data_IF_355304141658
#
_entry.id   IF_355304141658
#
_cell.length_a   1.000
_cell.length_b   1.000
_cell.length_c   1.000
_cell.angle_alpha   90.00
_cell.angle_beta   90.00
_cell.angle_gamma   90.00
#
_symmetry.space_group_name_H-M   'P 1'
#
loop_
_entity.id
_entity.type
_entity.pdbx_description
1 polymer ?
#
# COMPACT_ATOMS: atom_id res chain seq x y z
N UNK A 1 17.59 -29.01 68.33
CA UNK A 1 16.52 -27.73 67.99
C UNK A 1 17.16 -26.95 66.90
N UNK A 2 18.67 -27.60 66.04
CA UNK A 2 19.47 -26.59 65.05
C UNK A 2 19.26 -27.02 63.65
N UNK A 3 18.13 -28.02 63.75
CA UNK A 3 18.38 -28.77 62.11
C UNK A 3 16.87 -27.98 61.59
N UNK A 4 15.35 -27.93 62.34
CA UNK A 4 14.69 -27.36 62.01
C UNK A 4 14.62 -26.33 61.46
N UNK A 5 15.66 -25.72 61.64
CA UNK A 5 15.96 -23.69 61.21
C UNK A 5 16.38 -23.62 60.11
N UNK A 6 17.27 -24.58 59.61
CA UNK A 6 17.92 -24.46 58.10
C UNK A 6 16.78 -24.95 57.02
N UNK A 7 15.97 -26.14 57.66
CA UNK A 7 14.79 -26.43 56.48
C UNK A 7 13.99 -25.74 56.05
N UNK A 8 13.55 -24.46 57.46
CA UNK A 8 12.86 -23.50 57.11
C UNK A 8 13.16 -22.25 56.22
N UNK A 9 14.62 -22.20 56.44
CA UNK A 9 15.25 -20.96 55.79
C UNK A 9 15.37 -21.20 54.11
N UNK A 10 15.54 -22.75 54.27
CA UNK A 10 15.76 -23.42 53.01
C UNK A 10 14.50 -23.36 52.00
N UNK A 11 13.35 -22.84 52.35
CA UNK A 11 12.09 -23.25 52.08
C UNK A 11 11.44 -21.97 51.52
N UNK A 12 11.45 -20.99 52.78
CA UNK A 12 11.90 -19.50 52.41
C UNK A 12 12.23 -19.04 51.61
N UNK A 13 13.94 -19.39 50.86
CA UNK A 13 14.44 -19.21 49.56
C UNK A 13 13.88 -19.59 48.53
N UNK A 14 13.53 -20.91 48.56
CA UNK A 14 12.79 -21.14 47.20
C UNK A 14 11.54 -20.63 47.28
N UNK A 15 11.35 -20.33 47.93
CA UNK A 15 9.29 -19.60 47.61
C UNK A 15 9.62 -18.40 47.43
N UNK A 16 10.74 -17.94 47.39
CA UNK A 16 11.13 -16.17 46.80
C UNK A 16 11.76 -16.52 45.53
N UNK A 17 12.53 -16.96 45.42
CA UNK A 17 12.88 -17.77 44.19
C UNK A 17 11.78 -17.86 43.11
N UNK A 18 10.58 -18.66 43.45
CA UNK A 18 9.60 -19.31 42.67
C UNK A 18 8.87 -17.69 42.72
N UNK A 19 8.50 -17.04 43.32
CA UNK A 19 7.82 -15.37 43.08
C UNK A 19 8.59 -14.42 42.26
N UNK A 20 9.41 -14.62 42.33
CA UNK A 20 10.45 -13.86 41.12
C UNK A 20 10.27 -14.29 39.34
N UNK A 21 9.65 -15.12 39.14
CA UNK A 21 10.32 -16.08 37.85
C UNK A 21 9.03 -15.06 36.82
N UNK A 22 7.69 -15.02 37.53
CA UNK A 22 6.66 -14.86 36.72
C UNK A 22 6.71 -13.06 36.09
N UNK A 23 7.42 -12.04 36.54
CA UNK A 23 7.29 -10.65 35.91
C UNK A 23 8.46 -10.03 34.96
N UNK A 24 8.59 -11.18 34.21
CA UNK A 24 9.83 -10.88 33.24
C UNK A 24 8.72 -11.35 31.91
N UNK A 25 7.53 -11.41 31.90
CA UNK A 25 6.75 -11.84 30.62
C UNK A 25 5.56 -10.97 30.33
N UNK A 26 5.66 -9.65 30.84
CA UNK A 26 4.81 -8.79 30.15
C UNK A 26 5.57 -7.43 29.70
N UNK A 27 6.38 -7.86 28.47
CA UNK A 27 6.92 -6.75 27.46
C UNK A 27 5.66 -6.55 27.06
N UNK A 28 4.98 -5.43 27.07
CA UNK A 28 4.53 -4.85 26.40
C UNK A 28 4.64 -4.43 24.92
N UNK A 29 4.15 -5.30 23.98
CA UNK A 29 4.42 -5.34 22.51
C UNK A 29 4.92 -4.28 21.78
N UNK A 30 6.06 -3.46 22.04
CA UNK A 30 6.69 -2.09 21.03
C UNK A 30 5.71 -2.28 20.20
N UNK A 31 5.56 -1.12 19.94
CA UNK A 31 3.99 -0.55 18.70
C UNK A 31 4.87 0.88 18.30
N UNK A 32 5.00 0.89 17.01
CA UNK A 32 5.33 2.22 16.16
C UNK A 32 4.53 2.35 15.33
N UNK A 33 3.72 3.42 15.03
CA UNK A 33 2.69 4.12 14.14
C UNK A 33 3.53 5.49 13.74
N UNK A 34 3.55 5.66 12.52
CA UNK A 34 3.79 6.67 11.41
C UNK A 34 2.57 7.34 10.78
N UNK A 35 2.51 8.41 10.29
CA UNK A 35 1.60 9.25 9.69
C UNK A 35 2.61 9.74 8.23
N UNK A 36 2.69 10.08 7.11
CA UNK A 36 2.84 10.19 5.92
C UNK A 36 1.96 10.92 5.10
N UNK A 37 2.81 11.63 4.25
CA UNK A 37 1.72 11.90 3.19
C UNK A 37 2.04 11.93 1.51
N UNK A 38 1.60 10.76 1.20
CA UNK A 38 2.30 10.91 -0.23
C UNK A 38 1.13 10.23 -1.02
N UNK A 39 1.31 10.17 -2.42
CA UNK A 39 0.48 9.69 -3.55
C UNK A 39 -1.37 10.84 -3.00
N UNK A 40 -1.07 11.69 -2.39
CA UNK A 40 -2.22 13.15 -2.65
C UNK A 40 -2.92 12.81 -1.56
N UNK A 41 -2.63 11.69 -0.74
CA UNK A 41 -3.50 11.16 1.00
C UNK A 41 -2.82 11.15 2.00
N UNK A 42 -3.39 11.25 3.47
CA UNK A 42 -2.65 10.67 4.10
C UNK A 42 -2.80 9.27 4.82
N UNK A 43 -1.49 8.58 4.76
CA UNK A 43 -1.34 7.16 5.25
C UNK A 43 -1.12 6.94 6.63
N UNK A 44 -1.42 5.89 7.19
CA UNK A 44 -1.21 5.41 8.41
C UNK A 44 -0.52 4.05 8.24
N UNK A 45 0.65 3.96 9.25
CA UNK A 45 1.01 2.66 9.32
C UNK A 45 1.52 2.52 11.04
N UNK A 46 0.93 1.29 11.26
CA UNK A 46 0.94 0.92 12.47
C UNK A 46 2.00 -0.63 12.29
N UNK A 47 3.08 -0.85 13.14
CA UNK A 47 3.73 -2.08 13.06
C UNK A 47 4.03 -2.57 14.86
N UNK A 48 3.67 -3.82 15.18
CA UNK A 48 4.24 -4.01 16.74
C UNK A 48 5.29 -5.30 16.63
N UNK A 49 6.20 -5.11 18.29
CA UNK A 49 7.35 -6.12 17.88
C UNK A 49 8.10 -5.40 18.22
N UNK A 50 9.32 -6.33 18.19
CA UNK A 50 10.72 -5.99 18.30
C UNK A 50 11.64 -4.87 16.78
N UNK A 51 11.04 -5.36 16.09
CA UNK A 51 11.62 -5.43 14.56
C UNK A 51 10.18 -3.93 13.99
N UNK A 52 9.42 -3.15 14.65
CA UNK A 52 8.54 -2.67 14.45
C UNK A 52 9.05 -0.87 13.76
N UNK A 53 10.27 -0.27 14.16
CA UNK A 53 10.57 0.75 13.76
C UNK A 53 11.75 0.23 12.23
N UNK A 54 12.00 -0.52 11.98
CA UNK A 54 12.73 -1.02 10.80
C UNK A 54 11.66 -1.34 9.97
N UNK A 55 10.50 -2.11 10.39
CA UNK A 55 9.28 -2.19 9.22
C UNK A 55 8.99 -1.34 8.65
N UNK A 56 8.38 -0.16 9.78
CA UNK A 56 7.60 1.13 9.18
C UNK A 56 8.52 2.06 8.40
N UNK A 57 10.07 1.87 8.89
CA UNK A 57 11.03 2.75 7.74
C UNK A 57 11.21 2.11 6.77
N UNK A 58 11.25 0.78 6.65
CA UNK A 58 11.36 -0.33 4.77
C UNK A 58 9.98 0.29 4.21
N UNK A 59 8.80 0.36 5.00
CA UNK A 59 7.30 0.48 4.16
C UNK A 59 7.49 1.46 3.63
N UNK A 60 7.70 2.97 4.58
CA UNK A 60 7.84 4.06 4.10
C UNK A 60 8.69 4.38 2.87
N UNK A 61 9.67 3.66 2.79
CA UNK A 61 10.41 4.05 1.69
C UNK A 61 9.99 3.00 0.59
N UNK A 62 9.52 2.68 0.30
CA UNK A 62 8.84 1.59 -0.66
C UNK A 62 7.51 3.17 -1.06
N UNK A 63 6.86 3.55 -0.32
CA UNK A 63 5.91 4.20 -0.55
C UNK A 63 6.23 5.38 -1.49
N UNK A 64 7.53 5.69 -0.83
CA UNK A 64 8.18 6.89 -1.26
C UNK A 64 8.23 6.87 -2.52
N UNK A 65 8.67 5.65 -2.82
CA UNK A 65 9.37 5.10 -3.99
C UNK A 65 8.32 5.39 -5.36
N UNK A 66 7.24 4.40 -4.90
CA UNK A 66 6.34 3.96 -5.58
C UNK A 66 5.63 5.53 -5.75
N UNK A 67 5.35 6.69 -5.05
CA UNK A 67 5.17 7.63 -5.42
C UNK A 67 5.96 8.43 -6.37
N UNK A 68 7.20 8.60 -6.08
CA UNK A 68 7.56 9.03 -7.54
C UNK A 68 8.04 8.29 -8.47
N UNK A 69 7.80 7.18 -8.59
CA UNK A 69 7.71 5.97 -10.18
C UNK A 69 6.65 5.92 -10.69
N UNK A 70 5.92 6.31 -9.82
CA UNK A 70 4.03 6.90 -10.49
C UNK A 70 3.18 8.25 -10.91
N UNK A 71 3.98 9.58 -10.15
CA UNK A 71 3.18 10.14 -10.54
C UNK A 71 3.30 11.03 -11.96
N UNK A 72 2.59 10.75 -12.81
CA UNK A 72 2.25 11.45 -14.11
C UNK A 72 2.86 12.82 -14.66
N UNK A 73 3.19 13.62 -13.30
CA UNK A 73 3.44 15.43 -13.37
C UNK A 73 4.78 14.80 -13.20
N UNK A 74 5.71 14.35 -12.36
CA UNK A 74 7.09 14.43 -12.40
C UNK A 74 7.98 13.76 -13.43
N UNK A 75 8.84 14.84 -14.20
CA UNK A 75 9.47 14.37 -15.27
C UNK A 75 10.45 13.50 -15.29
N UNK A 76 10.74 12.98 -13.99
CA UNK A 76 11.66 11.96 -13.43
C UNK A 76 10.77 10.49 -13.71
N UNK A 77 9.81 10.82 -13.69
CA UNK A 77 8.90 8.91 -13.08
C UNK A 77 8.94 8.48 -14.50
N UNK A 78 8.61 7.24 -14.24
CA UNK A 78 8.54 6.34 -15.57
C UNK A 78 7.05 6.61 -15.71
N UNK A 79 6.24 6.41 -15.54
CA UNK A 79 4.59 7.19 -16.04
C UNK A 79 4.95 8.13 -16.48
N UNK A 80 5.52 9.25 -16.83
CA UNK A 80 5.84 10.48 -17.60
C UNK A 80 6.75 10.02 -18.21
N UNK A 81 7.49 9.32 -18.63
CA UNK A 81 8.39 9.09 -19.56
C UNK A 81 7.21 8.10 -20.33
N UNK A 82 6.55 7.15 -19.98
CA UNK A 82 5.65 6.34 -20.87
C UNK A 82 4.62 7.04 -21.51
N UNK A 83 3.95 8.29 -20.95
CA UNK A 83 3.07 9.37 -21.50
C UNK A 83 3.90 10.24 -22.35
N UNK A 84 4.90 10.40 -22.01
CA UNK A 84 5.92 11.28 -23.46
C UNK A 84 6.70 10.73 -24.37
N UNK A 85 6.45 8.91 -24.54
CA UNK A 85 7.48 8.51 -25.24
C UNK A 85 6.61 8.80 -26.99
N UNK A 86 5.88 9.49 -27.08
CA UNK A 86 5.31 9.17 -28.48
C UNK A 86 4.88 8.33 -29.30
N UNK A 87 4.94 7.20 -28.86
CA UNK A 87 3.98 5.70 -29.63
C UNK A 87 5.70 4.78 -29.43
N UNK A 88 6.77 5.50 -29.41
CA UNK A 88 7.64 4.81 -28.86
C UNK A 88 8.24 3.75 -27.82
N UNK A 89 8.52 2.65 -27.53
CA UNK A 89 8.74 1.91 -26.51
C UNK A 89 9.64 2.37 -25.48
N UNK A 90 9.34 2.08 -23.94
CA UNK A 90 9.54 2.51 -22.55
C UNK A 90 9.92 0.78 -21.71
N UNK A 91 11.06 1.23 -21.65
CA UNK A 91 11.59 0.11 -20.54
C UNK A 91 11.22 0.44 -19.20
N UNK A 92 10.22 -0.29 -18.36
CA UNK A 92 9.70 -0.44 -17.21
C UNK A 92 10.33 -1.97 -16.93
N UNK A 93 10.19 -1.77 -15.28
CA UNK A 93 10.27 -2.48 -14.14
C UNK A 93 9.33 -3.66 -13.91
N UNK A 94 9.67 -4.73 -13.02
CA UNK A 94 8.53 -5.72 -12.83
C UNK A 94 7.64 -5.10 -12.25
N UNK A 95 7.53 -4.38 -11.38
CA UNK A 95 6.68 -3.19 -10.50
C UNK A 95 5.64 -2.89 -11.32
N UNK A 96 5.74 -1.88 -12.26
CA UNK A 96 5.11 -1.22 -13.16
C UNK A 96 4.08 -2.35 -14.32
N UNK A 97 5.17 -3.42 -14.65
CA UNK A 97 4.74 -4.94 -15.56
C UNK A 97 3.65 -5.74 -14.96
N UNK A 98 4.18 -5.57 -13.44
CA UNK A 98 2.71 -6.17 -12.86
C UNK A 98 1.49 -5.38 -12.55
N UNK A 99 1.68 -4.06 -12.23
CA UNK A 99 0.79 -3.22 -12.36
C UNK A 99 -0.44 -3.20 -13.45
N UNK A 100 0.37 -2.87 -14.81
CA UNK A 100 0.00 -3.38 -15.90
C UNK A 100 -0.54 -4.29 -16.31
N UNK A 101 -0.40 -5.57 -15.88
CA UNK A 101 -1.07 -6.85 -16.28
C UNK A 101 -2.39 -6.99 -15.43
N UNK A 102 -2.23 -6.33 -14.16
CA UNK A 102 -3.09 -6.25 -13.11
C UNK A 102 -4.18 -5.63 -13.99
N UNK A 103 -4.28 -3.98 -14.46
CA UNK A 103 -5.19 -3.49 -14.75
C UNK A 103 -5.51 -3.49 -16.58
N UNK A 104 -4.88 -4.10 -17.25
CA UNK A 104 -5.65 -4.64 -18.35
C UNK A 104 -6.63 -5.97 -18.00
N UNK A 105 -6.20 -7.20 -16.84
CA UNK A 105 -6.95 -8.17 -16.46
C UNK A 105 -8.30 -7.35 -16.12
N UNK A 106 -8.15 -6.18 -15.22
CA UNK A 106 -9.09 -5.94 -14.95
C UNK A 106 -10.43 -4.97 -15.97
N UNK A 107 -9.57 -3.95 -16.65
CA UNK A 107 -9.86 -3.80 -17.93
C UNK A 107 -10.74 -4.82 -18.70
N UNK A 108 -10.22 -5.66 -19.12
CA UNK A 108 -10.92 -7.16 -19.99
C UNK A 108 -12.60 -7.99 -18.70
N UNK A 109 -12.10 -8.35 -17.83
CA UNK A 109 -13.13 -8.47 -16.91
C UNK A 109 -14.56 -7.49 -16.78
N UNK A 110 -14.17 -6.18 -16.82
CA UNK A 110 -15.08 -5.16 -16.88
C UNK A 110 -15.26 -4.35 -17.80
N UNK A 111 -15.62 -5.23 -19.02
CA UNK A 111 -15.94 -5.01 -20.47
C UNK A 111 -15.09 -3.53 -20.38
N UNK A 112 -14.51 -3.04 -20.14
CA UNK A 112 -13.77 -1.92 -20.52
C UNK A 112 -13.95 -0.79 -19.28
N UNK A 113 -15.20 -1.09 -18.25
CA UNK A 113 -15.23 0.28 -18.05
C UNK A 113 -14.22 0.63 -16.69
N UNK A 114 -13.33 -0.30 -16.21
CA UNK A 114 -11.76 0.26 -16.08
C UNK A 114 -11.13 0.38 -16.58
N UNK A 115 -10.43 1.99 -16.72
CA UNK A 115 -9.76 2.28 -17.32
C UNK A 115 -8.26 3.13 -17.37
N UNK A 116 -7.00 2.75 -17.41
CA UNK A 116 -6.06 3.16 -16.60
C UNK A 116 -5.43 4.62 -17.70
N UNK A 117 -6.25 4.66 -19.07
CA UNK A 117 -5.69 6.00 -20.37
C UNK A 117 -7.29 7.21 -19.68
N UNK A 118 -8.14 7.05 -19.16
CA UNK A 118 -8.88 8.40 -19.00
C UNK A 118 -8.13 9.25 -17.99
N UNK A 119 -6.70 9.29 -18.24
CA UNK A 119 -6.10 10.55 -17.15
C UNK A 119 -6.26 11.49 -18.24
N UNK A 120 -6.28 11.57 -19.09
CA UNK A 120 -6.38 12.84 -20.01
C UNK A 120 -7.61 13.73 -19.70
N UNK A 121 -9.01 12.68 -18.90
CA UNK A 121 -10.27 13.38 -18.91
C UNK A 121 -9.70 14.13 -17.43
N UNK A 122 -9.19 12.91 -16.53
CA UNK A 122 -8.66 13.59 -14.82
C UNK A 122 -7.90 15.41 -15.42
N UNK A 123 -7.27 15.18 -15.66
CA UNK A 123 -7.08 16.56 -16.17
C UNK A 123 -7.81 18.03 -16.39
N UNK A 124 -8.59 17.07 -17.44
CA UNK A 124 -9.58 18.19 -18.03
C UNK A 124 -10.73 18.73 -17.16
N UNK A 125 -10.90 17.70 -16.33
CA UNK A 125 -11.65 17.57 -14.99
C UNK A 125 -11.36 18.59 -13.98
N UNK A 126 -9.82 19.06 -13.80
CA UNK A 126 -8.85 19.27 -12.84
C UNK A 126 -8.53 18.96 -11.78
N UNK A 127 -8.77 17.17 -11.43
CA UNK A 127 -8.00 16.33 -10.54
C UNK A 127 -6.96 16.60 -9.95
N UNK A 128 -6.31 16.72 -11.18
CA UNK A 128 -4.76 16.68 -11.42
C UNK A 128 -4.11 18.20 -10.38
N UNK A 129 -4.61 18.82 -10.79
CA UNK A 129 -3.74 20.25 -10.28
C UNK A 129 -4.64 20.86 -9.09
N UNK A 130 -5.68 20.18 -9.05
CA UNK A 130 -7.14 20.51 -8.01
C UNK A 130 -8.10 21.93 -8.51
N UNK A 131 -7.68 22.28 -9.77
CA UNK A 131 -8.43 23.24 -10.12
C UNK A 131 -9.93 22.81 -11.00
N UNK A 132 -10.65 22.32 -9.74
CA UNK A 132 -11.84 21.65 -10.34
C UNK A 132 -12.82 22.05 -10.92
N UNK A 133 -13.55 21.86 -12.32
CA UNK A 133 -14.55 22.40 -12.92
C UNK A 133 -15.13 21.23 -13.79
N UNK A 134 -16.35 21.37 -14.30
CA UNK A 134 -17.17 21.17 -15.18
C UNK A 134 -16.80 21.48 -16.93
N UNK A 135 -16.19 20.00 -17.18
CA UNK A 135 -16.29 20.10 -18.65
C UNK A 135 -17.51 20.24 -19.61
N UNK A 136 -17.57 21.15 -20.87
CA UNK A 136 -18.71 21.21 -22.19
C UNK A 136 -18.70 19.40 -22.75
N UNK A 137 -19.73 19.17 -23.19
CA UNK A 137 -19.97 17.53 -23.93
C UNK A 137 -18.65 17.83 -24.89
N UNK A 138 -18.63 18.98 -25.58
CA UNK A 138 -17.52 18.73 -26.61
C UNK A 138 -16.19 19.01 -26.50
N UNK A 139 -15.55 19.19 -25.28
CA UNK A 139 -14.12 19.02 -24.59
C UNK A 139 -13.88 17.90 -24.18
N UNK A 140 -14.87 16.82 -23.29
CA UNK A 140 -15.02 15.47 -23.16
C UNK A 140 -14.69 14.63 -24.69
N UNK A 141 -15.75 14.86 -25.65
CA UNK A 141 -15.79 14.24 -27.19
C UNK A 141 -14.28 14.42 -28.07
N UNK A 142 -13.96 15.15 -27.57
CA UNK A 142 -12.78 15.68 -28.15
C UNK A 142 -11.12 14.87 -27.72
N UNK A 143 -11.66 14.14 -25.91
CA UNK A 143 -10.33 13.16 -25.67
C UNK A 143 -11.05 12.38 -25.78
N UNK A 144 -12.29 11.47 -25.44
CA UNK A 144 -12.70 10.12 -25.55
C UNK A 144 -11.98 9.15 -27.07
N UNK A 145 -11.62 9.65 -28.15
CA UNK A 145 -10.97 8.74 -28.58
C UNK A 145 -9.36 8.65 -28.17
N UNK A 146 -8.45 9.09 -27.38
CA UNK A 146 -7.65 9.25 -26.53
C UNK A 146 -7.68 7.90 -25.25
N UNK A 147 -8.56 7.42 -25.12
CA UNK A 147 -8.82 6.36 -24.01
C UNK A 147 -9.74 5.36 -24.24
N UNK A 148 -8.65 4.09 -24.36
CA UNK A 148 -8.86 3.34 -25.15
C UNK A 148 -7.23 2.01 -24.46
N UNK A 149 -7.57 1.50 -23.05
CA UNK A 149 -6.49 0.58 -22.48
C UNK A 149 -5.97 -0.78 -23.33
N UNK A 150 -6.92 -1.03 -24.25
CA UNK A 150 -6.64 -2.21 -25.00
C UNK A 150 -5.63 -1.90 -26.22
N UNK A 151 -5.33 -0.16 -26.17
CA UNK A 151 -4.24 -0.21 -27.50
C UNK A 151 -2.57 0.03 -26.53
N UNK A 152 -2.94 -0.17 -25.20
CA UNK A 152 -1.65 -0.29 -24.18
C UNK A 152 -1.20 -1.67 -24.31
N UNK A 153 -0.05 -1.71 -25.23
CA UNK A 153 0.94 -3.37 -25.39
C UNK A 153 1.65 -3.51 -23.94
N UNK A 154 1.88 -4.55 -23.44
CA UNK A 154 3.25 -4.78 -22.47
C UNK A 154 3.79 -6.44 -23.26
N UNK A 155 5.07 -5.55 -23.50
CA UNK A 155 5.82 -7.19 -24.28
C UNK A 155 6.85 -7.72 -22.92
N UNK A 156 7.63 -8.62 -23.67
CA UNK A 156 8.59 -8.95 -22.41
C UNK A 156 9.85 -8.64 -23.39
N UNK A 157 11.14 -8.47 -22.71
CA UNK A 157 12.50 -8.04 -22.98
C UNK A 157 13.35 -9.41 -22.76
N UNK A 158 14.55 -9.63 -23.45
CA UNK A 158 15.25 -10.21 -23.51
C UNK A 158 15.90 -10.81 -21.87
N UNK A 159 15.85 -9.53 -21.18
CA UNK A 159 16.26 -9.01 -19.43
C UNK A 159 14.33 -9.47 -19.17
N UNK A 160 14.40 -10.55 -17.93
CA UNK A 160 13.13 -11.07 -17.62
C UNK A 160 13.09 -10.40 -16.19
N UNK A 161 13.63 -9.72 -15.96
CA UNK A 161 13.54 -8.37 -14.49
C UNK A 161 12.79 -6.92 -15.19
N UNK A 162 12.57 -6.66 -16.84
CA UNK A 162 11.89 -6.03 -17.41
C UNK A 162 10.82 -6.24 -18.25
N UNK A 163 9.99 -4.97 -18.81
CA UNK A 163 9.43 -5.37 -19.64
C UNK A 163 9.09 -3.68 -20.97
N UNK A 164 8.74 -3.94 -21.85
CA UNK A 164 8.50 -2.82 -22.84
C UNK A 164 7.19 -2.54 -22.69
N UNK A 165 6.74 -1.39 -22.51
CA UNK A 165 5.11 -0.43 -22.68
C UNK A 165 5.35 0.27 -24.13
N UNK A 166 4.37 -0.01 -24.70
CA UNK A 166 3.90 0.81 -25.75
C UNK A 166 2.72 1.33 -25.86
N UNK A 167 2.63 2.48 -25.99
CA UNK A 167 1.26 3.36 -25.82
C UNK A 167 1.18 4.61 -27.42
N UNK A 168 -0.47 4.41 -27.78
CA UNK A 168 -0.25 5.71 -28.87
C UNK A 168 0.27 7.07 -28.87
N UNK A 169 0.71 7.56 -29.42
CA UNK A 169 0.72 8.68 -29.60
C UNK A 169 0.21 9.94 -28.57
N UNK A 170 -1.12 9.80 -28.53
CA UNK A 170 -2.13 11.21 -28.48
C UNK A 170 -2.82 10.30 -26.76
N UNK A 171 -2.17 9.03 -26.64
CA UNK A 171 -2.68 8.47 -25.20
C UNK A 171 -2.35 8.92 -23.95
N UNK A 172 -2.48 8.60 -23.03
CA UNK A 172 -1.85 9.25 -21.53
C UNK A 172 -2.35 8.09 -20.83
N UNK A 173 -1.66 7.30 -19.83
CA UNK A 173 -2.48 7.09 -18.48
C UNK A 173 -1.41 7.47 -17.35
N UNK A 174 -2.58 7.12 -16.25
CA UNK A 174 -2.24 7.23 -14.83
C UNK A 174 -2.46 5.92 -13.95
N UNK A 175 -1.50 5.82 -13.39
CA UNK A 175 -1.82 4.54 -12.11
C UNK A 175 -2.43 4.26 -10.90
N UNK A 176 -2.79 6.06 -10.52
CA UNK A 176 -4.14 6.32 -9.44
C UNK A 176 -5.15 5.08 -9.19
N UNK A 177 -5.64 4.71 -9.87
CA UNK A 177 -6.74 3.68 -9.57
C UNK A 177 -5.83 2.66 -9.24
N UNK A 178 -4.77 2.07 -9.34
CA UNK A 178 -3.84 0.92 -9.04
C UNK A 178 -2.88 0.84 -7.63
N UNK A 179 -2.31 2.54 -7.61
CA UNK A 179 -1.56 2.19 -6.97
C UNK A 179 -1.29 2.34 -5.71
N UNK A 180 -2.21 2.96 -5.14
CA UNK A 180 -2.60 2.48 -3.55
C UNK A 180 -2.47 1.28 -3.20
N UNK A 181 -3.59 0.26 -3.59
CA UNK A 181 -3.38 -0.92 -3.27
C UNK A 181 -1.95 -1.86 -3.90
N UNK A 182 -1.26 -1.41 -4.68
CA UNK A 182 0.20 -1.93 -4.87
C UNK A 182 0.71 -1.38 -3.97
N UNK A 183 0.67 -0.35 -3.60
CA UNK A 183 1.67 0.50 -2.48
C UNK A 183 1.75 -0.41 -1.05
N UNK A 184 0.57 -0.70 -0.88
CA UNK A 184 0.28 -1.43 0.32
C UNK A 184 0.54 -2.65 0.29
N UNK A 185 0.70 -3.47 -0.27
CA UNK A 185 1.16 -5.35 -1.13
C UNK A 185 2.60 -4.87 -0.79
N UNK A 186 3.22 -3.98 -1.66
CA UNK A 186 4.97 -3.85 -1.44
C UNK A 186 5.07 -3.32 0.14
N UNK A 187 4.56 -2.67 1.23
CA UNK A 187 4.71 -1.88 1.98
C UNK A 187 4.24 -2.97 2.78
N UNK A 188 3.70 -3.90 3.08
CA UNK A 188 3.54 -5.16 3.80
C UNK A 188 4.84 -6.49 3.54
N UNK A 189 4.89 -6.29 2.61
CA UNK A 189 6.40 -6.85 2.13
C UNK A 189 7.23 -6.85 2.39
N UNK A 190 7.59 -5.56 2.55
CA UNK A 190 8.56 -4.95 2.93
C UNK A 190 9.03 -4.89 4.53
N UNK A 191 7.67 -4.51 5.11
CA UNK A 191 7.47 -4.64 6.46
C UNK A 191 7.59 -6.14 6.92
N UNK A 192 7.48 -7.50 6.13
CA UNK A 192 7.85 -9.07 6.89
C UNK A 192 9.08 -8.87 6.77
N UNK A 193 9.61 -8.79 5.03
CA UNK A 193 11.17 -8.71 5.25
C UNK A 193 11.80 -8.28 6.07
N UNK A 194 11.96 -7.14 7.23
CA UNK A 194 12.06 -6.49 7.98
C UNK A 194 12.04 -7.40 9.43
N UNK A 195 11.04 -8.14 9.21
CA UNK A 195 10.83 -9.67 10.31
C UNK A 195 9.70 -9.16 11.32
N UNK A 196 8.84 -7.77 10.72
CA UNK A 196 7.25 -7.98 11.97
C UNK A 196 6.59 -8.74 11.19
N UNK A 197 5.43 -9.16 12.44
CA UNK A 197 4.69 -10.50 12.03
C UNK A 197 3.36 -9.80 12.41
N UNK A 198 3.26 -8.38 12.92
CA UNK A 198 1.97 -7.86 13.31
C UNK A 198 1.91 -6.53 12.85
N UNK A 199 0.87 -6.12 11.73
CA UNK A 199 0.94 -4.75 11.36
C UNK A 199 -0.07 -4.12 10.47
N UNK A 200 -0.80 -3.33 10.77
CA UNK A 200 -1.41 -2.70 9.33
C UNK A 200 -1.27 -1.19 8.72
N UNK A 201 -1.47 -1.38 7.58
CA UNK A 201 -1.67 0.27 6.62
C UNK A 201 -2.27 0.36 6.42
N UNK A 202 -2.83 1.89 6.26
CA UNK A 202 -4.13 2.29 6.04
C UNK A 202 -3.25 3.51 4.89
N UNK A 203 -3.63 3.47 3.25
CA UNK A 203 -2.91 4.18 2.73
C UNK A 203 -4.53 4.96 2.02
N UNK A 204 -4.66 5.99 2.50
CA UNK A 204 -6.14 7.27 1.72
C UNK A 204 -6.99 5.53 2.17
N UNK A 205 -7.63 5.20 3.25
CA UNK A 205 -8.68 4.51 3.39
C UNK A 205 -8.29 3.31 2.98
N UNK A 206 -7.03 2.80 1.95
CA UNK A 206 -6.79 1.38 1.28
C UNK A 206 -6.27 0.81 2.80
N UNK A 207 -6.75 -0.23 3.66
CA UNK A 207 -6.07 -0.51 4.45
C UNK A 207 -5.45 -2.54 3.74
N UNK A 208 -4.35 -2.55 4.80
CA UNK A 208 -4.18 -3.76 4.38
C UNK A 208 -3.35 -4.31 5.63
N UNK A 209 -3.25 -5.30 6.30
CA UNK A 209 -2.70 -6.15 7.23
C UNK A 209 -1.73 -6.84 6.92
N UNK A 210 -0.90 -6.98 8.44
CA UNK A 210 0.08 -8.28 8.18
C UNK A 210 -0.09 -9.14 9.75
N UNK A 211 -0.50 -10.55 8.90
CA UNK A 211 -0.60 -11.03 10.53
C UNK A 211 -1.73 -11.01 11.36
N UNK A 212 -1.96 -11.66 12.55
CA UNK A 212 -2.85 -10.86 13.53
C UNK A 212 -2.53 -10.09 14.40
N UNK A 213 -3.15 -9.31 15.16
CA UNK A 213 -3.20 -8.46 16.37
C UNK A 213 -1.75 -9.07 17.57
N UNK A 214 -1.41 -8.63 18.39
CA UNK A 214 -0.23 -9.25 19.49
C UNK A 214 -0.55 -9.94 20.26
N UNK A 215 -2.32 -9.51 20.29
CA UNK A 215 -3.05 -10.62 21.37
C UNK A 215 -3.95 -11.92 20.92
N UNK A 216 -3.21 -11.54 19.62
CA UNK A 216 -3.36 -13.76 18.83
C UNK A 216 -4.99 -13.15 17.96
N UNK A 217 -6.02 -12.12 18.16
CA UNK A 217 -7.07 -11.65 17.74
C UNK A 217 -6.81 -11.52 16.21
N UNK A 218 -8.09 -10.97 15.41
CA UNK A 218 -8.25 -11.60 14.23
C UNK A 218 -8.46 -9.26 13.53
N UNK A 219 -7.91 -8.55 13.04
CA UNK A 219 -8.02 -7.22 12.70
C UNK A 219 -9.72 -7.03 12.53
N UNK A 220 -10.16 -5.95 13.06
CA UNK A 220 -11.86 -5.56 12.92
C UNK A 220 -11.25 -4.21 12.41
N UNK A 221 -12.00 -4.30 10.69
CA UNK A 221 -11.33 -2.54 10.19
C UNK A 221 -12.99 -2.42 9.75
N UNK A 222 -13.04 -1.33 10.73
CA UNK A 222 -14.02 -0.48 9.91
C UNK A 222 -14.47 -0.15 8.63
N UNK A 223 -15.61 -0.05 8.09
CA UNK A 223 -16.37 0.27 6.62
C UNK A 223 -16.74 1.49 6.45
N UNK A 224 -16.07 2.50 6.22
CA UNK A 224 -16.78 4.09 7.13
C UNK A 224 -17.99 4.69 6.00
N UNK A 225 -18.84 5.19 7.10
CA UNK A 225 -20.40 5.63 6.41
C UNK A 225 -19.95 7.13 5.05
N UNK A 226 -19.97 7.54 3.74
CA UNK A 226 -19.95 7.64 2.95
C UNK A 226 -20.35 8.62 3.07
N UNK A 227 -22.08 8.79 3.90
CA UNK A 227 -22.76 9.59 4.20
C UNK A 227 -22.61 10.33 5.36
N UNK A 228 -22.00 9.87 6.51
CA UNK A 228 -21.31 10.42 7.57
C UNK A 228 -20.32 10.18 7.93
N UNK A 229 -19.44 10.84 7.78
CA UNK A 229 -17.38 10.46 7.87
C UNK A 229 -17.36 9.77 9.41
N UNK A 230 -17.76 10.70 10.44
CA UNK A 230 -18.12 10.33 11.57
C UNK A 230 -18.79 8.83 12.31
N UNK A 231 -19.79 8.20 11.49
CA UNK A 231 -19.77 6.39 11.29
C UNK A 231 -19.37 5.49 10.63
N UNK A 232 -20.30 4.43 10.72
CA UNK A 232 -19.66 3.21 10.11
C UNK A 232 -20.59 2.57 9.63
N UNK A 233 -20.56 1.59 8.53
CA UNK A 233 -21.25 1.02 8.07
C UNK A 233 -21.23 -0.67 8.45
N UNK A 234 -20.22 -1.07 9.45
CA UNK A 234 -20.14 -1.92 9.91
C UNK A 234 -18.24 -2.13 9.63
N UNK A 235 -18.15 -3.23 10.12
CA UNK A 235 -16.91 -3.89 10.11
C UNK A 235 -16.34 -5.42 9.42
N UNK A 236 -15.18 -5.53 9.05
CA UNK A 236 -15.07 -6.69 8.24
C UNK A 236 -13.99 -7.33 9.42
N UNK A 237 -14.08 -8.58 9.21
CA UNK A 237 -12.55 -9.42 10.67
C UNK A 237 -11.89 -9.77 9.46
N UNK A 238 -10.50 -9.75 9.28
CA UNK A 238 -9.55 -10.02 8.72
C UNK A 238 -8.66 -10.63 9.36
N UNK A 239 -8.59 -11.76 9.22
CA UNK A 239 -7.55 -12.87 9.66
C UNK A 239 -6.54 -13.11 8.68
N UNK A 240 -5.54 -14.08 8.57
CA UNK A 240 -4.46 -14.53 7.99
C UNK A 240 -5.22 -15.11 6.70
#
# INVERSE_FOLDING_TARGET
MKHTHLHTRLLALLLCCALVLPLSACGEDKSTTQQIFAMDTVMDLTAYGKKADDGISAAISIINSMDTLLDPENERSKTYEINHAMGSPVVVNEQIAKMLRTALTVYERTNGAFDLTTYPLSKLWGFIDQNYRVPSDAEIERLLPCVDMSKVQLSSTDDSANSLVTMPADMSLSFGAVAKGCASEYAIQAMRAAGVTSGVVSLGGNVQTLGKKPDGSDWNIAIQDPNDTGSYLGYLTVGE
#
